data_IF_516676842980
#
_entry.id   IF_516676842980
#
_cell.length_a   1.000
_cell.length_b   1.000
_cell.length_c   1.000
_cell.angle_alpha   90.00
_cell.angle_beta   90.00
_cell.angle_gamma   90.00
#
_symmetry.space_group_name_H-M   'P 1'
#
loop_
_entity.id
_entity.type
_entity.pdbx_description
1 polymer ?
#
# COMPACT_ATOMS: atom_id res chain seq x y z
N UNK A 1 -10.97 -13.00 -17.35
CA UNK A 1 -10.75 -13.19 -16.13
C UNK A 1 -9.26 -12.70 -15.86
N UNK A 2 -8.70 -11.49 -16.46
CA UNK A 2 -7.54 -11.20 -16.51
C UNK A 2 -7.58 -10.28 -16.28
N UNK A 3 -8.06 -9.36 -15.19
CA UNK A 3 -7.91 -7.85 -14.57
C UNK A 3 -8.28 -8.19 -13.05
N UNK A 4 -9.26 -8.62 -12.89
CA UNK A 4 -9.93 -8.64 -11.05
C UNK A 4 -8.56 -8.44 -9.95
N UNK A 5 -7.60 -9.75 -10.37
CA UNK A 5 -6.75 -9.35 -9.11
C UNK A 5 -5.97 -7.87 -9.09
N UNK A 6 -5.65 -7.45 -10.44
CA UNK A 6 -4.82 -5.97 -10.62
C UNK A 6 -5.49 -4.77 -10.46
N UNK A 7 -7.26 -5.15 -10.35
CA UNK A 7 -7.91 -4.47 -10.28
C UNK A 7 -7.79 -4.35 -7.78
N UNK A 8 -8.25 -5.42 -7.32
CA UNK A 8 -8.23 -5.74 -6.14
C UNK A 8 -6.94 -5.66 -5.40
N UNK A 9 -5.91 -5.16 -6.35
CA UNK A 9 -3.99 -4.91 -5.77
C UNK A 9 -4.43 -3.41 -5.59
N UNK A 10 -4.97 -2.54 -7.12
CA UNK A 10 -5.15 -1.09 -6.80
C UNK A 10 -5.57 -0.94 -5.43
N UNK A 11 -6.79 -1.57 -5.59
CA UNK A 11 -7.57 -1.17 -4.43
C UNK A 11 -7.40 -1.02 -3.08
N UNK A 12 -6.33 -2.43 -2.83
CA UNK A 12 -5.45 -2.71 -1.66
C UNK A 12 -4.91 -1.32 -1.08
N UNK A 13 -3.99 -0.93 -2.34
CA UNK A 13 -2.93 -0.06 -2.01
C UNK A 13 -3.62 1.25 -2.49
N UNK A 14 -4.75 1.55 -2.75
CA UNK A 14 -5.36 2.96 -2.28
C UNK A 14 -6.22 3.17 -0.79
N UNK A 15 -6.33 1.64 -0.59
CA UNK A 15 -7.08 1.43 0.79
C UNK A 15 -6.08 2.28 1.76
N UNK A 16 -4.78 1.51 1.95
CA UNK A 16 -4.01 1.53 2.50
C UNK A 16 -3.18 2.98 2.51
N UNK A 17 -2.91 3.94 1.94
CA UNK A 17 -3.01 4.71 1.49
C UNK A 17 -3.87 6.70 1.99
N UNK A 18 -5.35 5.86 2.23
CA UNK A 18 -6.16 6.56 2.37
C UNK A 18 -6.44 6.55 3.92
N UNK A 19 -5.93 5.07 4.22
CA UNK A 19 -6.25 5.05 5.77
C UNK A 19 -4.78 6.01 6.93
N UNK A 20 -3.82 6.05 5.82
CA UNK A 20 -2.44 6.42 6.35
C UNK A 20 -2.93 8.39 6.68
N UNK A 21 -4.23 8.49 5.47
CA UNK A 21 -4.16 10.11 5.69
C UNK A 21 -5.12 10.26 6.80
N UNK A 22 -6.33 9.20 6.86
CA UNK A 22 -6.88 9.48 8.11
C UNK A 22 -6.70 9.59 9.02
N UNK A 23 -5.68 8.61 9.34
CA UNK A 23 -5.30 8.33 10.78
C UNK A 23 -4.19 9.70 10.95
N UNK A 24 -3.63 10.30 10.17
CA UNK A 24 -2.70 11.71 10.30
C UNK A 24 -1.18 10.72 10.16
N UNK A 25 -1.08 9.82 9.42
CA UNK A 25 0.36 9.00 9.49
C UNK A 25 1.58 10.19 8.14
N UNK A 26 0.35 10.28 7.27
CA UNK A 26 1.17 11.27 6.13
C UNK A 26 -0.21 12.21 5.60
N UNK A 27 0.45 13.66 5.39
CA UNK A 27 -0.78 14.46 4.91
C UNK A 27 -1.21 14.21 3.46
N UNK A 28 -2.39 14.32 3.48
CA UNK A 28 -3.01 14.45 1.88
C UNK A 28 -2.81 15.19 1.06
N UNK A 29 -2.01 14.39 -0.04
CA UNK A 29 -1.63 15.45 -1.07
C UNK A 29 -2.08 14.77 -2.68
N UNK A 30 -2.56 15.27 -3.73
CA UNK A 30 -3.25 15.41 -4.97
C UNK A 30 -1.32 14.61 -6.04
N UNK A 31 -0.75 14.75 -5.37
CA UNK A 31 0.70 15.13 -6.55
C UNK A 31 1.70 14.02 -5.84
N UNK A 32 1.68 12.81 -5.23
CA UNK A 32 2.42 12.04 -4.57
C UNK A 32 2.59 10.64 -5.34
N UNK A 33 4.14 10.76 -5.82
CA UNK A 33 4.47 9.63 -6.32
C UNK A 33 4.41 8.18 -5.26
N UNK A 34 4.41 7.04 -5.30
CA UNK A 34 4.61 5.96 -4.42
C UNK A 34 5.88 6.37 -3.49
N UNK A 35 7.04 6.15 -4.39
CA UNK A 35 7.99 6.62 -3.84
C UNK A 35 8.55 8.07 -2.74
N UNK A 36 7.54 9.15 -2.81
CA UNK A 36 7.52 10.02 -2.03
C UNK A 36 6.77 10.08 -0.67
N UNK A 37 5.39 8.76 -0.86
CA UNK A 37 4.47 7.96 -0.11
C UNK A 37 5.59 7.57 0.92
N UNK A 38 6.16 6.40 0.45
CA UNK A 38 7.12 5.45 1.22
C UNK A 38 7.97 6.13 2.33
N UNK A 39 8.58 7.03 1.36
CA UNK A 39 10.16 7.56 2.00
C UNK A 39 8.97 8.96 3.15
N UNK A 40 7.78 9.51 3.43
CA UNK A 40 7.04 10.24 4.04
C UNK A 40 6.56 8.85 5.44
N UNK A 41 6.11 7.81 4.67
CA UNK A 41 5.92 6.74 5.69
C UNK A 41 7.14 6.56 6.31
N UNK A 42 8.26 6.24 5.77
CA UNK A 42 9.39 5.75 6.44
C UNK A 42 10.09 6.62 7.97
N UNK A 43 9.34 8.25 7.06
CA UNK A 43 10.04 8.99 7.97
C UNK A 43 8.67 9.03 9.36
N UNK A 44 7.86 9.48 9.52
CA UNK A 44 6.23 9.38 10.22
C UNK A 44 6.23 8.20 10.61
N UNK A 45 6.43 6.88 10.58
CA UNK A 45 5.84 5.80 11.16
C UNK A 45 6.86 4.64 10.50
N UNK A 46 8.06 4.43 10.80
CA UNK A 46 9.24 3.35 10.18
C UNK A 46 8.33 1.97 10.25
N UNK A 47 7.63 1.30 11.22
CA UNK A 47 7.45 0.32 11.25
C UNK A 47 6.23 -0.33 10.53
N UNK A 48 5.30 0.60 9.53
CA UNK A 48 4.52 0.98 8.82
C UNK A 48 5.64 0.60 7.89
N UNK A 49 6.35 1.05 7.40
CA UNK A 49 7.04 1.48 6.06
C UNK A 49 7.40 -0.25 5.62
N UNK A 50 8.03 -1.15 5.90
CA UNK A 50 8.28 -2.26 4.99
C UNK A 50 6.93 -3.15 4.65
N UNK A 51 5.88 -3.32 5.52
CA UNK A 51 4.58 -3.67 4.87
C UNK A 51 4.17 -2.65 3.66
N UNK A 52 4.28 -1.44 3.54
CA UNK A 52 3.20 -0.73 2.61
C UNK A 52 4.86 -0.83 1.63
N UNK A 53 6.02 -1.09 1.60
CA UNK A 53 6.64 -1.30 0.30
C UNK A 53 6.93 -2.40 -0.46
N UNK A 54 6.07 -3.75 0.27
CA UNK A 54 5.79 -4.96 0.18
C UNK A 54 4.09 -4.26 -0.88
N UNK A 55 3.33 -3.87 -0.57
CA UNK A 55 2.51 -3.57 -0.85
C UNK A 55 2.41 -2.67 -2.21
N UNK A 56 3.08 -1.57 -2.10
CA UNK A 56 3.70 -0.58 -3.41
C UNK A 56 4.61 -1.30 -4.28
N UNK A 57 5.52 -2.44 -4.39
CA UNK A 57 6.16 -3.49 -4.89
C UNK A 57 5.00 -3.98 -5.90
N UNK A 58 4.29 -4.78 -5.26
CA UNK A 58 2.87 -5.73 -6.10
C UNK A 58 1.66 -4.86 -6.55
N UNK A 59 1.70 -2.72 -6.50
CA UNK A 59 0.91 -1.99 -7.29
C UNK A 59 1.85 -1.99 -8.60
N UNK A 60 3.21 -1.70 -8.16
CA UNK A 60 3.73 -0.64 -9.25
C UNK A 60 4.05 -2.14 -10.62
N UNK A 61 4.02 -3.29 -9.96
CA UNK A 61 4.40 -4.85 -10.98
C UNK A 61 2.77 -4.53 -11.67
N UNK A 62 1.96 -4.82 -11.34
CA UNK A 62 0.65 -4.97 -11.77
C UNK A 62 -0.01 -3.57 -12.77
N UNK A 63 0.67 -2.32 -11.99
CA UNK A 63 0.21 -1.21 -12.54
C UNK A 63 0.98 -0.53 -14.13
N UNK A 64 2.56 -0.56 -13.56
CA UNK A 64 3.41 0.04 -14.43
C UNK A 64 4.28 -0.97 -15.25
N UNK A 65 4.44 -1.96 -14.74
CA UNK A 65 4.96 -3.20 -15.22
C UNK A 65 3.63 -4.19 -15.90
N UNK A 66 2.82 -4.16 -15.94
CA UNK A 66 1.68 -4.61 -16.95
C UNK A 66 1.48 -6.17 -16.22
N UNK A 67 2.25 -6.75 -15.50
CA UNK A 67 1.79 -7.51 -14.47
C UNK A 67 0.96 -8.85 -13.93
N UNK A 68 0.34 -9.37 -14.33
CA UNK A 68 -0.49 -9.79 -14.00
C UNK A 68 -0.34 -10.58 -12.71
N UNK A 69 -0.88 -10.27 -11.47
CA UNK A 69 -0.70 -10.56 -9.94
C UNK A 69 -1.04 -12.20 -9.73
N UNK A 70 -2.09 -12.20 -10.28
CA UNK A 70 -2.35 -13.91 -10.12
C UNK A 70 -3.27 -13.95 -8.92
N UNK A 71 -3.42 -15.11 -8.18
CA UNK A 71 -3.84 -15.42 -6.74
C UNK A 71 -3.00 -15.21 -5.38
N UNK A 72 -1.88 -15.34 -6.08
CA UNK A 72 -0.42 -15.47 -4.89
C UNK A 72 -0.20 -13.97 -5.21
N UNK A 73 -0.08 -13.55 -5.88
CA UNK A 73 0.34 -11.68 -5.90
C UNK A 73 -0.75 -11.05 -5.47
N UNK A 74 -2.18 -11.57 -5.32
CA UNK A 74 -3.16 -10.98 -4.79
C UNK A 74 -2.63 -11.41 -3.22
N UNK A 75 -3.00 -12.49 -3.12
CA UNK A 75 -2.39 -13.08 -1.53
C UNK A 75 -1.72 -12.42 -0.89
N UNK A 76 -0.21 -12.28 -1.16
CA UNK A 76 0.79 -11.34 -0.77
C UNK A 76 0.51 -9.79 -0.68
N UNK A 77 -0.30 -9.08 -1.36
CA UNK A 77 -0.10 -8.42 -1.37
C UNK A 77 -1.69 -7.37 -0.27
N UNK A 78 -2.53 -8.55 -0.06
CA UNK A 78 -3.39 -8.75 0.96
C UNK A 78 -2.95 -8.84 2.10
N UNK A 79 -2.05 -9.56 2.22
CA UNK A 79 -0.91 -9.81 3.52
C UNK A 79 -0.31 -8.94 4.12
N UNK A 80 0.37 -7.84 2.83
CA UNK A 80 1.06 -6.92 3.11
C UNK A 80 0.14 -5.36 3.58
N UNK A 81 -0.76 -5.32 3.19
CA UNK A 81 -2.30 -4.77 3.18
C UNK A 81 -2.81 -5.09 5.10
N UNK A 82 -3.10 -5.98 5.33
CA UNK A 82 -3.45 -6.15 6.81
C UNK A 82 -2.57 -5.83 7.66
N UNK A 83 -0.70 -6.20 7.27
CA UNK A 83 -0.21 -5.45 7.80
C UNK A 83 0.57 -4.50 8.26
N UNK A 84 0.49 -3.62 6.85
CA UNK A 84 0.02 -2.35 7.16
C UNK A 84 -1.12 -1.35 8.32
N UNK A 85 -2.26 -1.78 8.30
CA UNK A 85 -3.24 -2.02 8.84
C UNK A 85 -3.20 -2.07 9.89
N UNK A 86 -2.57 -3.29 11.02
CA UNK A 86 -2.28 -3.74 12.01
C UNK A 86 -1.45 -1.97 12.55
N UNK A 87 -0.03 -2.18 11.99
CA UNK A 87 0.87 -1.46 12.26
C UNK A 87 0.55 -0.13 13.06
N UNK A 88 -0.85 0.85 11.54
CA UNK A 88 -1.50 2.25 12.03
C UNK A 88 -2.44 2.16 12.77
N UNK A 89 -3.23 0.45 13.47
CA UNK A 89 -3.97 0.67 14.63
C UNK A 89 -3.22 0.68 15.77
N UNK A 90 -2.26 0.16 16.08
CA UNK A 90 -1.41 -0.11 17.28
C UNK A 90 -0.54 1.11 17.28
N UNK A 91 -0.82 2.24 16.47
CA UNK A 91 -0.04 3.01 17.08
C UNK A 91 -0.94 4.80 17.39
N UNK A 92 -1.30 4.06 18.43
CA UNK A 92 -2.73 4.96 19.11
C UNK A 92 -2.34 6.49 19.22
N UNK A 93 -3.06 7.30 19.07
CA UNK A 93 -2.98 8.78 19.02
C UNK A 93 -2.28 9.55 20.29
#
# INVERSE_FOLDING_TARGET
>A
ASGRTRDAVRALFGGAARTLVERGVVPQTRTRTDGELLADVSRAAPPVAPPLSELTGAFELAWYGHVEPGEDGYAGARGAYERTLAEVGEMRP
#
